data_IF_458075743191
#
_entry.id   IF_458075743191
#
_cell.length_a   1.000
_cell.length_b   1.000
_cell.length_c   1.000
_cell.angle_alpha   90.00
_cell.angle_beta   90.00
_cell.angle_gamma   90.00
#
_symmetry.space_group_name_H-M   'P 1'
#
loop_
_entity.id
_entity.type
_entity.pdbx_description
1 polymer ?
#
# COMPACT_ATOMS: atom_id res chain seq x y z
N UNK A 1 4.63 -28.99 -1.73
CA UNK A 1 3.90 -27.21 -1.57
C UNK A 1 4.62 -26.94 -2.59
N UNK A 2 4.21 -25.23 -2.88
CA UNK A 2 5.18 -24.85 -3.69
C UNK A 2 6.73 -24.87 -3.12
N UNK A 3 8.02 -25.44 -4.04
CA UNK A 3 8.69 -25.75 -3.63
C UNK A 3 9.95 -24.17 -3.08
N UNK A 4 9.20 -22.98 -2.58
CA UNK A 4 9.72 -21.70 -2.04
C UNK A 4 9.38 -21.97 -0.70
N UNK A 5 8.07 -22.59 -0.16
CA UNK A 5 7.45 -22.56 0.77
C UNK A 5 8.47 -23.79 1.73
N UNK A 6 9.06 -25.25 1.09
CA UNK A 6 10.05 -26.31 1.90
C UNK A 6 11.47 -25.39 1.92
N UNK A 7 11.50 -24.46 1.08
CA UNK A 7 13.20 -24.19 1.49
C UNK A 7 13.13 -22.66 2.67
N UNK A 8 12.29 -22.02 2.48
CA UNK A 8 12.51 -20.87 3.43
C UNK A 8 11.32 -20.88 4.17
N UNK A 9 11.64 -20.58 5.51
CA UNK A 9 10.72 -20.34 6.63
C UNK A 9 9.40 -19.28 6.33
N UNK A 10 8.24 -19.42 6.10
CA UNK A 10 7.03 -19.34 5.69
C UNK A 10 7.09 -17.81 6.66
N UNK A 11 7.17 -18.01 7.72
CA UNK A 11 7.07 -16.45 8.72
C UNK A 11 7.97 -15.49 8.59
N UNK A 12 8.89 -15.60 8.01
CA UNK A 12 10.10 -14.99 7.17
C UNK A 12 9.56 -14.64 5.77
N UNK A 13 8.71 -15.12 4.58
CA UNK A 13 8.24 -14.36 3.96
C UNK A 13 7.21 -14.20 4.18
N UNK A 14 6.68 -13.92 4.96
CA UNK A 14 5.31 -13.23 5.42
C UNK A 14 5.78 -11.23 5.09
N UNK A 15 7.35 -11.22 5.44
CA UNK A 15 7.54 -10.00 5.54
C UNK A 15 7.43 -9.49 4.33
N UNK A 16 8.26 -10.28 2.78
CA UNK A 16 7.52 -9.24 1.81
C UNK A 16 6.28 -9.38 1.36
N UNK A 17 5.59 -10.29 1.49
CA UNK A 17 4.72 -10.64 1.41
C UNK A 17 3.48 -9.72 2.23
N UNK A 18 3.18 -8.91 3.10
CA UNK A 18 2.93 -7.98 3.94
C UNK A 18 3.28 -6.70 3.02
N UNK A 19 4.48 -6.45 2.67
CA UNK A 19 4.98 -5.01 1.74
C UNK A 19 4.01 -5.40 0.65
N UNK A 20 4.48 -6.39 -0.02
CA UNK A 20 3.67 -6.23 -1.10
C UNK A 20 1.91 -6.35 -1.26
N UNK A 21 1.07 -6.35 -0.01
CA UNK A 21 0.11 -6.26 0.23
C UNK A 21 -0.34 -4.80 0.36
N UNK A 22 0.57 -4.29 1.34
CA UNK A 22 0.80 -3.07 1.72
C UNK A 22 0.52 -2.13 0.66
N UNK A 23 1.22 -2.17 -0.70
CA UNK A 23 1.74 -1.43 -2.03
C UNK A 23 0.15 -1.22 -2.64
N UNK A 24 -0.43 -2.86 -2.80
CA UNK A 24 -2.00 -2.88 -3.75
C UNK A 24 -2.45 -1.94 -3.56
N UNK A 25 -3.04 -1.58 -2.10
CA UNK A 25 -4.19 0.02 -2.28
C UNK A 25 -3.49 1.35 -2.47
N UNK A 26 -2.71 1.38 -3.01
CA UNK A 26 -1.52 2.51 -3.49
C UNK A 26 -1.80 2.72 -4.92
N UNK A 27 -1.21 1.16 -5.58
CA UNK A 27 -1.54 1.56 -7.09
C UNK A 27 -3.07 1.44 -7.46
N UNK A 28 -4.04 1.07 -6.77
CA UNK A 28 -5.37 1.09 -6.82
C UNK A 28 -5.66 2.99 -6.33
N UNK A 29 -5.67 3.66 -5.85
CA UNK A 29 -5.75 4.89 -5.77
C UNK A 29 -5.10 5.63 -6.63
N UNK A 30 -3.95 5.20 -7.26
CA UNK A 30 -3.16 5.85 -8.56
C UNK A 30 -4.15 5.77 -9.66
N UNK A 31 -4.56 4.39 -9.69
CA UNK A 31 -5.67 4.13 -10.89
C UNK A 31 -6.95 4.61 -10.38
N UNK A 32 -7.32 4.90 -9.96
CA UNK A 32 -8.40 5.83 -9.57
C UNK A 32 -8.66 7.13 -9.66
N UNK A 33 -7.46 7.41 -9.13
CA UNK A 33 -7.19 9.01 -9.53
C UNK A 33 -7.10 9.88 -10.62
N UNK A 34 -6.23 8.87 -11.44
CA UNK A 34 -5.65 8.95 -12.76
C UNK A 34 -6.91 8.51 -13.59
N UNK A 35 -7.98 7.84 -13.24
CA UNK A 35 -9.21 7.33 -13.95
C UNK A 35 -8.24 7.00 -15.44
N UNK A 36 -7.66 5.45 -14.45
CA UNK A 36 -6.41 4.52 -16.29
C UNK A 36 -5.53 5.77 -16.88
N UNK A 37 -5.49 6.76 -16.24
CA UNK A 37 -4.47 8.26 -17.83
C UNK A 37 -3.16 7.85 -16.67
N UNK A 38 -2.67 6.87 -16.42
CA UNK A 38 -1.30 6.98 -15.45
C UNK A 38 -0.44 7.99 -15.58
N UNK A 39 -0.01 7.62 -16.69
CA UNK A 39 0.51 9.08 -17.41
C UNK A 39 0.64 10.61 -16.91
N UNK A 40 -0.71 10.74 -16.29
CA UNK A 40 -1.01 12.26 -15.70
C UNK A 40 -1.33 12.69 -14.15
N UNK A 41 -0.21 11.30 -13.45
CA UNK A 41 0.20 11.21 -12.59
C UNK A 41 1.03 11.81 -11.75
N UNK A 42 0.94 12.97 -10.88
CA UNK A 42 2.49 13.86 -11.07
C UNK A 42 2.61 13.49 -9.61
N UNK A 43 3.63 13.04 -9.50
CA UNK A 43 3.97 12.29 -7.82
C UNK A 43 5.08 13.34 -7.32
N UNK A 44 5.44 14.39 -8.18
CA UNK A 44 6.61 14.82 -7.37
C UNK A 44 6.28 15.77 -5.92
N UNK A 45 5.31 15.34 -5.49
CA UNK A 45 4.82 15.76 -3.97
C UNK A 45 3.50 15.53 -3.71
N UNK A 46 3.53 13.73 -3.78
CA UNK A 46 2.35 13.11 -3.11
C UNK A 46 1.61 13.42 -2.10
N UNK A 47 1.48 14.37 -1.19
CA UNK A 47 0.86 14.89 0.03
C UNK A 47 0.37 16.17 -0.50
N UNK A 48 0.91 16.45 -1.10
CA UNK A 48 0.71 18.23 -1.42
C UNK A 48 -1.30 18.38 -1.30
N UNK A 49 -1.47 18.82 -0.32
CA UNK A 49 -2.91 19.59 -0.57
C UNK A 49 -3.18 20.11 -1.55
N UNK A 50 -2.91 20.79 -2.42
CA UNK A 50 -3.21 21.14 -3.30
C UNK A 50 -3.78 20.06 -4.72
N UNK A 51 -3.14 18.50 -4.22
CA UNK A 51 -3.20 17.74 -4.92
C UNK A 51 -4.37 17.01 -4.74
N UNK A 52 -5.07 16.75 -3.58
CA UNK A 52 -5.96 16.30 -3.02
C UNK A 52 -7.04 17.42 -3.07
N UNK A 53 -6.97 18.61 -3.13
CA UNK A 53 -7.93 19.53 -3.55
C UNK A 53 -8.38 19.61 -5.02
N UNK A 54 -7.13 19.25 -5.92
CA UNK A 54 -7.72 19.17 -7.68
C UNK A 54 -8.38 18.05 -7.56
N UNK A 55 -8.01 16.66 -7.19
CA UNK A 55 -8.61 15.35 -7.16
C UNK A 55 -9.99 15.80 -6.73
N UNK A 56 -10.44 16.43 -5.26
CA UNK A 56 -11.85 16.06 -5.21
C UNK A 56 -12.58 17.40 -6.49
N UNK A 57 -12.11 18.21 -6.71
CA UNK A 57 -12.51 19.17 -7.52
C UNK A 57 -13.04 18.69 -9.25
N UNK A 58 -11.74 17.24 -9.14
CA UNK A 58 -12.13 16.72 -10.66
C UNK A 58 -13.11 14.91 -10.47
N UNK A 59 -12.49 14.75 -9.60
CA UNK A 59 -13.64 13.49 -9.00
C UNK A 59 -14.84 13.18 -8.82
N UNK A 60 -15.59 12.27 -9.27
CA UNK A 60 -17.40 11.73 -8.26
C UNK A 60 -16.54 12.00 -7.23
N UNK A 61 -17.86 12.39 -6.03
CA UNK A 61 -17.60 12.20 -5.05
C UNK A 61 -17.40 10.62 -4.02
N UNK A 62 -18.03 9.46 -5.15
CA UNK A 62 -17.53 8.16 -4.80
C UNK A 62 -16.30 7.83 -4.96
N UNK A 63 -15.68 7.87 -6.14
CA UNK A 63 -14.66 7.89 -6.74
C UNK A 63 -13.42 8.32 -5.45
N UNK A 64 -13.52 9.90 -5.42
CA UNK A 64 -13.01 10.61 -4.34
C UNK A 64 -13.20 9.83 -3.00
N UNK A 65 -14.15 9.66 -2.11
CA UNK A 65 -14.06 8.55 -1.04
C UNK A 65 -13.63 7.63 -1.39
N UNK A 66 -13.27 6.70 -2.20
CA UNK A 66 -12.47 5.63 -2.97
C UNK A 66 -11.34 5.74 -2.97
N UNK A 67 -10.47 7.16 -3.45
CA UNK A 67 -9.46 7.02 -3.30
C UNK A 67 -8.88 7.47 -1.56
N UNK A 68 -9.38 8.16 -1.38
CA UNK A 68 -9.41 8.53 0.30
C UNK A 68 -9.16 7.22 0.96
N UNK A 69 -9.72 6.15 0.61
CA UNK A 69 -10.07 4.96 1.95
C UNK A 69 -9.05 3.59 1.14
N UNK A 70 -8.14 3.63 -0.25
CA UNK A 70 -7.06 3.18 -0.51
C UNK A 70 -5.86 3.99 -0.04
N UNK A 71 -5.99 5.34 -0.21
CA UNK A 71 -4.43 6.09 0.71
C UNK A 71 -4.47 5.78 1.71
N UNK A 72 -5.53 5.93 2.72
CA UNK A 72 -5.81 5.53 3.89
C UNK A 72 -5.21 4.18 4.64
N UNK A 73 -5.80 2.90 3.61
CA UNK A 73 -5.28 1.86 3.84
C UNK A 73 -3.71 1.26 3.62
N UNK A 74 -3.54 1.80 3.02
CA UNK A 74 -1.57 2.07 1.93
C UNK A 74 -0.66 2.16 3.37
N UNK A 75 -1.55 3.58 3.85
CA UNK A 75 -0.36 4.45 5.22
C UNK A 75 -0.48 3.64 6.34
N UNK A 76 -2.00 3.30 6.61
CA UNK A 76 -2.24 2.59 7.62
C UNK A 76 -1.12 1.28 7.59
N UNK A 77 -1.46 0.72 6.42
CA UNK A 77 -0.13 -1.17 6.45
C UNK A 77 1.24 -0.56 6.58
N UNK A 78 1.41 0.39 5.65
CA UNK A 78 2.78 1.18 6.08
C UNK A 78 3.38 1.74 7.00
N UNK A 79 2.56 2.07 8.13
CA UNK A 79 2.78 2.50 9.38
C UNK A 79 3.30 1.68 10.60
N UNK A 80 2.21 0.10 10.16
CA UNK A 80 2.09 -0.93 10.78
C UNK A 80 3.51 -1.82 11.14
N UNK A 81 3.62 -1.92 9.64
CA UNK A 81 5.10 -2.68 8.73
C UNK A 81 5.89 -3.04 9.65
N UNK A 82 7.09 -1.92 10.42
CA UNK A 82 7.73 -1.81 11.00
C UNK A 82 7.73 -2.89 12.47
N UNK A 83 6.69 -3.00 12.63
CA UNK A 83 6.14 -3.52 13.76
C UNK A 83 6.11 -4.87 13.64
N UNK A 84 5.43 -5.07 13.01
CA UNK A 84 4.92 -6.46 12.24
C UNK A 84 6.26 -6.97 12.09
N UNK A 85 7.07 -6.43 11.41
CA UNK A 85 8.90 -7.28 11.06
C UNK A 85 9.10 -7.59 11.93
N UNK A 86 9.56 -6.50 12.70
CA UNK A 86 10.04 -6.69 14.06
C UNK A 86 9.78 -8.26 14.90
N UNK A 87 8.48 -8.06 15.12
CA UNK A 87 8.05 -9.23 16.03
C UNK A 87 8.03 -10.63 15.09
N UNK A 88 7.67 -10.41 13.73
CA UNK A 88 8.03 -11.86 13.04
C UNK A 88 9.39 -11.96 13.23
N UNK A 89 10.44 -11.21 13.03
CA UNK A 89 11.18 -11.87 12.93
C UNK A 89 12.15 -12.21 14.31
N UNK A 90 11.53 -11.65 15.51
CA UNK A 90 12.03 -11.70 16.59
C UNK A 90 11.02 -13.14 17.32
N UNK A 91 10.03 -13.72 16.34
CA UNK A 91 9.14 -14.77 16.95
C UNK A 91 9.67 -15.93 16.43
N UNK A 92 10.39 -15.35 15.11
CA UNK A 92 11.27 -16.75 14.38
C UNK A 92 12.68 -16.99 14.43
N UNK A 93 13.05 -16.24 15.87
CA UNK A 93 14.85 -16.47 16.46
C UNK A 93 14.48 -17.01 17.72
N UNK A 94 13.15 -17.20 17.94
CA UNK A 94 12.90 -17.68 19.30
C UNK A 94 12.51 -19.02 19.64
N UNK A 95 12.10 -19.72 17.57
CA UNK A 95 11.53 -20.68 18.05
C UNK A 95 12.53 -21.64 17.14
#
# INVERSE_FOLDING_TARGET
MPPFLETYNPSVLSIPGYFVLAMIPHDWAINVASQGRISTWDNRNPRNTDMKAKLKARLPAESYAKYERLEACHANSIESFPLFSAVTMLATLRG
#
